data_IF_693795974937
#
_entry.id   IF_693795974937
#
_cell.length_a   1.000
_cell.length_b   1.000
_cell.length_c   1.000
_cell.angle_alpha   90.00
_cell.angle_beta   90.00
_cell.angle_gamma   90.00
#
_symmetry.space_group_name_H-M   'P 1'
#
loop_
_entity.id
_entity.type
_entity.pdbx_description
1 polymer ?
#
# COMPACT_ATOMS: atom_id res chain seq x y z
N UNK A 1 9.98 -7.02 3.09
CA UNK A 1 10.89 -8.04 3.41
C UNK A 1 11.44 -8.22 4.30
N UNK A 2 12.74 -8.96 4.57
CA UNK A 2 14.03 -9.39 5.96
C UNK A 2 14.64 -8.18 5.33
N UNK A 3 14.57 -6.94 6.40
CA UNK A 3 15.59 -5.77 6.16
C UNK A 3 16.94 -6.21 7.00
N UNK A 4 16.77 -7.09 7.74
CA UNK A 4 18.20 -7.28 9.08
C UNK A 4 17.34 -8.30 9.88
N UNK A 5 18.48 -8.89 10.48
CA UNK A 5 18.60 -10.21 11.43
C UNK A 5 17.73 -10.12 12.71
N UNK A 6 17.29 -8.41 13.10
CA UNK A 6 16.62 -8.21 14.18
C UNK A 6 14.95 -8.38 13.84
N UNK A 7 15.23 -7.86 12.79
CA UNK A 7 13.59 -8.19 11.89
C UNK A 7 13.18 -9.14 12.18
N UNK A 8 14.13 -10.17 11.67
CA UNK A 8 13.50 -11.70 11.20
C UNK A 8 13.22 -11.95 12.76
N UNK A 9 13.87 -11.90 13.86
CA UNK A 9 13.72 -12.36 14.87
C UNK A 9 12.43 -11.87 15.26
N UNK A 10 12.32 -10.29 15.28
CA UNK A 10 11.20 -10.17 16.01
C UNK A 10 9.52 -10.72 14.73
N UNK A 11 9.86 -11.08 13.75
CA UNK A 11 8.84 -11.88 13.27
C UNK A 11 8.63 -13.24 13.66
N UNK A 12 9.84 -13.83 13.51
CA UNK A 12 9.64 -15.37 13.81
C UNK A 12 8.48 -15.12 15.63
N UNK A 13 9.41 -14.68 16.43
CA UNK A 13 8.85 -14.38 17.93
C UNK A 13 7.08 -14.30 17.99
N UNK A 14 6.90 -12.78 16.96
CA UNK A 14 5.73 -12.25 16.68
C UNK A 14 4.56 -13.35 16.04
N UNK A 15 5.23 -14.14 15.26
CA UNK A 15 4.81 -15.68 14.37
C UNK A 15 4.28 -16.14 15.07
N UNK A 16 5.33 -16.55 16.21
CA UNK A 16 4.80 -18.19 17.28
C UNK A 16 4.09 -17.58 18.17
N UNK A 17 3.93 -16.31 18.58
CA UNK A 17 3.07 -16.12 19.61
C UNK A 17 1.34 -16.00 19.15
N UNK A 18 1.54 -15.16 17.76
CA UNK A 18 0.21 -15.10 17.14
C UNK A 18 -0.66 -16.71 17.06
N UNK A 19 0.36 -18.08 16.13
CA UNK A 19 0.21 -18.93 16.31
C UNK A 19 -0.34 -20.27 17.77
N UNK A 20 0.29 -19.39 18.49
CA UNK A 20 -0.34 -19.95 20.39
C UNK A 20 -1.16 -19.51 21.28
N UNK A 21 -1.39 -18.07 20.67
CA UNK A 21 -2.79 -17.54 21.06
C UNK A 21 -3.13 -17.97 19.93
N UNK A 22 -3.75 -18.38 19.02
CA UNK A 22 -4.59 -18.54 18.25
C UNK A 22 -5.22 -20.11 18.19
N UNK A 23 -4.41 -20.85 18.40
CA UNK A 23 -4.21 -22.39 18.74
C UNK A 23 -5.88 -22.21 20.30
N UNK A 24 -4.94 -21.38 21.36
CA UNK A 24 -5.43 -21.28 22.26
C UNK A 24 -7.44 -20.74 22.09
N UNK A 25 -7.54 -19.78 20.99
CA UNK A 25 -8.38 -19.24 20.67
C UNK A 25 -9.55 -20.58 20.26
N UNK A 26 -8.85 -21.46 19.38
CA UNK A 26 -9.54 -22.31 18.73
C UNK A 26 -10.09 -23.58 19.29
N UNK A 27 -8.81 -23.59 20.70
CA UNK A 27 -9.27 -24.60 21.46
C UNK A 27 -10.07 -24.04 22.55
N UNK A 28 -10.33 -22.89 23.06
CA UNK A 28 -11.33 -22.44 23.73
C UNK A 28 -10.60 -22.49 25.13
N UNK A 29 -9.54 -22.86 25.40
CA UNK A 29 -8.83 -23.01 26.29
C UNK A 29 -7.18 -22.28 26.18
N UNK A 30 -6.69 -21.30 27.35
CA UNK A 30 -5.22 -21.27 27.39
C UNK A 30 -4.59 -21.56 28.45
N UNK A 31 -4.46 -20.69 29.71
CA UNK A 31 -4.27 -21.32 31.05
C UNK A 31 -5.74 -21.93 31.64
N UNK A 32 -6.41 -21.51 31.78
CA UNK A 32 -7.90 -21.79 32.10
C UNK A 32 -8.98 -21.73 30.55
N UNK A 33 -10.26 -22.25 30.81
CA UNK A 33 -11.21 -22.43 29.97
C UNK A 33 -11.59 -21.18 29.80
N UNK A 34 -11.69 -20.46 28.54
CA UNK A 34 -11.74 -19.30 28.07
C UNK A 34 -13.42 -19.46 27.80
N UNK A 35 -13.95 -17.93 28.04
CA UNK A 35 -15.53 -17.42 27.86
C UNK A 35 -15.33 -17.49 26.52
N UNK A 36 -16.57 -17.36 26.02
CA UNK A 36 -16.80 -16.83 24.38
C UNK A 36 -16.17 -15.70 24.06
N UNK A 37 -16.63 -14.76 24.92
CA UNK A 37 -15.89 -13.32 24.67
C UNK A 37 -14.54 -13.32 24.13
N UNK A 38 -13.83 -13.91 25.77
CA UNK A 38 -12.46 -14.40 25.29
C UNK A 38 -11.52 -14.70 24.53
N UNK A 39 -12.39 -15.76 23.88
CA UNK A 39 -11.92 -16.25 22.34
C UNK A 39 -11.83 -15.43 21.13
N UNK A 40 -12.99 -14.24 20.89
CA UNK A 40 -13.03 -13.28 20.48
C UNK A 40 -11.55 -12.31 20.58
N UNK A 41 -11.59 -11.86 22.07
CA UNK A 41 -10.56 -11.25 22.26
C UNK A 41 -9.19 -11.49 21.36
N UNK A 42 -8.93 -13.00 22.29
CA UNK A 42 -7.78 -13.77 21.62
C UNK A 42 -7.34 -13.94 20.14
N UNK A 43 -9.12 -14.03 18.92
CA UNK A 43 -8.78 -14.53 17.66
C UNK A 43 -8.03 -12.92 16.82
N UNK A 44 -8.61 -11.67 17.26
CA UNK A 44 -8.39 -10.65 17.47
C UNK A 44 -6.69 -10.29 17.43
N UNK A 45 -6.36 -10.77 18.67
CA UNK A 45 -5.20 -10.70 19.40
C UNK A 45 -4.02 -11.74 18.22
N UNK A 46 -4.66 -12.83 17.87
CA UNK A 46 -3.98 -13.60 16.95
C UNK A 46 -3.54 -12.82 15.78
N UNK A 47 -4.66 -12.37 15.00
CA UNK A 47 -5.15 -12.11 13.47
C UNK A 47 -3.87 -10.57 13.74
N UNK A 48 -3.94 -9.91 14.77
CA UNK A 48 -2.93 -8.65 14.81
C UNK A 48 -1.66 -8.90 15.18
N UNK A 49 -1.10 -10.13 15.56
CA UNK A 49 0.00 -10.67 15.53
C UNK A 49 0.94 -11.40 14.00
N UNK A 50 0.05 -12.39 13.27
CA UNK A 50 0.09 -12.52 12.21
C UNK A 50 -0.03 -11.46 11.10
N UNK A 51 -0.98 -10.91 11.12
CA UNK A 51 -1.11 -9.90 10.26
C UNK A 51 -1.55 -8.54 10.42
N UNK A 52 -0.45 -7.44 11.23
CA UNK A 52 -0.32 -6.37 11.69
C UNK A 52 -0.43 -5.45 10.70
N UNK A 53 -0.06 -5.51 9.27
CA UNK A 53 -0.56 -4.98 8.23
C UNK A 53 -2.25 -4.75 8.15
N UNK A 54 -2.90 -5.57 7.70
CA UNK A 54 -4.09 -6.03 8.21
C UNK A 54 -4.98 -4.91 9.09
N UNK A 55 -4.70 -5.27 10.10
CA UNK A 55 -5.38 -3.99 11.49
C UNK A 55 -4.71 -2.72 10.77
N UNK A 56 -3.63 -2.40 11.00
CA UNK A 56 -3.13 -0.89 10.66
C UNK A 56 -3.66 -0.80 9.08
N UNK A 57 -4.01 -1.26 8.03
CA UNK A 57 -4.56 -1.02 6.55
C UNK A 57 -6.06 -0.31 7.63
N UNK A 58 -6.84 -0.95 8.11
CA UNK A 58 -8.11 -0.81 8.74
C UNK A 58 -8.07 0.77 8.90
N UNK A 59 -7.08 1.50 9.78
CA UNK A 59 -7.16 2.69 10.45
C UNK A 59 -6.10 3.43 9.84
N UNK A 60 -5.68 3.53 9.37
CA UNK A 60 -3.98 3.83 8.43
C UNK A 60 -3.57 3.26 6.69
N UNK A 61 -4.75 3.77 5.86
CA UNK A 61 -4.17 2.90 4.73
C UNK A 61 -2.86 3.24 4.00
N UNK A 62 -2.34 2.50 3.70
CA UNK A 62 -0.86 2.19 3.32
C UNK A 62 -0.75 3.61 1.80
N UNK A 63 -1.86 3.49 1.03
CA UNK A 63 -1.97 4.45 0.03
C UNK A 63 -3.22 5.23 -0.17
N UNK A 64 -2.86 6.59 -0.33
CA UNK A 64 -4.26 7.59 -0.54
C UNK A 64 -4.59 7.52 -1.38
N UNK A 65 -6.48 7.08 -1.95
CA UNK A 65 -6.57 7.48 -3.42
C UNK A 65 -6.84 8.97 -3.54
N UNK A 66 -6.52 9.40 -4.67
CA UNK A 66 -6.61 11.06 -4.95
C UNK A 66 -7.60 11.29 -6.50
N UNK A 67 -8.26 11.94 -6.68
CA UNK A 67 -8.89 12.09 -7.84
C UNK A 67 -7.65 12.59 -8.81
N UNK A 68 -7.83 11.97 -10.12
CA UNK A 68 -7.45 12.09 -11.10
C UNK A 68 -6.97 13.60 -11.84
N UNK A 69 -8.31 14.38 -11.66
CA UNK A 69 -8.67 15.49 -12.21
C UNK A 69 -7.44 16.26 -11.01
N UNK A 70 -7.15 16.17 -9.68
CA UNK A 70 -6.29 16.92 -9.15
C UNK A 70 -4.87 16.75 -9.28
N UNK A 71 -4.15 15.61 -10.17
CA UNK A 71 -3.10 15.63 -10.44
C UNK A 71 -2.31 16.72 -11.28
N UNK A 72 -3.15 17.82 -11.75
CA UNK A 72 -2.54 18.95 -12.47
C UNK A 72 -1.80 20.03 -11.72
N UNK A 73 -2.98 20.12 -10.03
CA UNK A 73 -2.94 20.57 -9.03
C UNK A 73 -2.43 20.44 -8.04
N UNK A 74 -1.82 19.02 -7.76
CA UNK A 74 -1.22 18.68 -6.91
C UNK A 74 0.02 18.67 -6.86
N UNK A 75 1.13 19.62 -6.18
CA UNK A 75 1.96 19.38 -6.06
C UNK A 75 2.27 18.37 -4.84
N UNK A 76 2.90 17.31 -5.67
CA UNK A 76 2.94 15.80 -5.24
C UNK A 76 4.52 15.86 -4.28
N UNK A 77 4.76 15.52 -3.35
CA UNK A 77 5.92 15.48 -2.34
C UNK A 77 7.06 14.41 -3.14
N UNK A 78 7.81 15.00 -3.28
CA UNK A 78 9.26 14.15 -4.39
C UNK A 78 9.39 12.55 -3.22
N UNK A 79 8.97 12.63 -1.94
CA UNK A 79 9.29 11.79 -1.13
C UNK A 79 8.92 10.51 -0.61
N UNK A 80 7.39 10.81 -1.73
CA UNK A 80 6.28 9.61 -1.47
C UNK A 80 6.14 8.71 -2.66
N UNK A 81 5.85 7.74 -2.88
CA UNK A 81 5.74 6.70 -3.74
C UNK A 81 4.47 6.87 -4.64
N UNK A 82 4.62 7.11 -6.44
CA UNK A 82 3.09 7.22 -6.38
C UNK A 82 3.13 5.79 -7.47
N UNK A 83 1.70 5.62 -7.70
CA UNK A 83 1.12 4.24 -7.98
C UNK A 83 -0.11 4.70 -8.75
N UNK A 84 0.33 4.30 -10.42
CA UNK A 84 -0.56 5.19 -11.26
C UNK A 84 -1.45 3.26 -11.97
N UNK A 85 -2.33 3.64 -11.88
CA UNK A 85 -3.21 2.01 -12.35
C UNK A 85 -3.87 3.14 -14.12
N UNK A 86 -3.13 2.63 -14.84
CA UNK A 86 -3.43 3.01 -15.68
C UNK A 86 -4.22 1.88 -17.15
N UNK A 87 -5.14 2.03 -17.89
CA UNK A 87 -5.78 1.00 -18.58
C UNK A 87 -5.25 1.11 -19.80
N UNK A 88 -5.11 0.60 -20.52
CA UNK A 88 -4.67 0.53 -22.21
C UNK A 88 -5.92 0.18 -22.92
N UNK A 89 -6.83 0.60 -23.97
CA UNK A 89 -7.57 0.05 -24.61
C UNK A 89 -7.05 -0.92 -25.71
N UNK A 90 -7.44 -2.25 -26.03
CA UNK A 90 -6.14 -2.91 -27.02
C UNK A 90 -8.31 -3.44 -27.69
N UNK A 91 -7.83 -4.27 -28.79
CA UNK A 91 -8.93 -4.78 -29.83
C UNK A 91 -9.20 -6.26 -28.74
N UNK A 92 -8.74 -6.71 -27.75
CA UNK A 92 -9.42 -7.39 -27.28
C UNK A 92 -9.76 -7.10 -25.80
N UNK A 93 -9.98 -6.26 -25.14
CA UNK A 93 -10.31 -5.64 -24.15
C UNK A 93 -9.27 -4.39 -23.59
N UNK A 94 -9.71 -4.14 -22.40
CA UNK A 94 -9.22 -3.23 -22.16
C UNK A 94 -8.14 -4.08 -21.10
N UNK A 95 -6.66 -3.61 -21.01
CA UNK A 95 -5.50 -4.01 -19.95
C UNK A 95 -5.12 -3.07 -18.88
N UNK A 96 -5.06 -3.86 -18.13
CA UNK A 96 -4.63 -2.68 -17.06
C UNK A 96 -2.81 -3.09 -16.80
N UNK A 97 -2.37 -1.71 -16.66
CA UNK A 97 -0.79 -1.70 -15.83
C UNK A 97 -0.66 -0.99 -15.01
N UNK A 98 0.01 -1.20 -13.52
CA UNK A 98 0.36 -0.81 -12.91
C UNK A 98 1.90 -0.28 -12.87
N UNK A 99 1.88 1.14 -13.02
CA UNK A 99 3.10 1.80 -13.19
C UNK A 99 3.73 2.78 -11.60
N UNK A 100 4.76 2.12 -11.11
CA UNK A 100 5.44 2.79 -9.89
C UNK A 100 6.59 3.95 -10.00
N UNK A 101 5.87 4.89 -9.74
CA UNK A 101 7.38 6.13 -9.59
C UNK A 101 7.95 5.75 -8.28
N UNK A 102 8.88 5.67 -7.59
CA UNK A 102 9.54 5.02 -6.81
C UNK A 102 10.20 7.02 -6.17
N UNK A 103 10.69 7.12 -4.78
CA UNK A 103 10.42 7.91 -4.14
C UNK A 103 11.99 8.65 -4.61
N UNK A 104 12.25 9.91 -4.46
CA UNK A 104 13.20 10.80 -4.85
C UNK A 104 13.59 10.60 -6.18
N UNK A 105 12.50 9.87 -7.43
CA UNK A 105 12.71 10.11 -8.78
C UNK A 105 12.78 11.76 -9.52
N UNK A 106 12.52 12.62 -8.49
CA UNK A 106 12.88 14.17 -8.80
C UNK A 106 13.05 14.51 -7.76
N UNK A 107 14.11 16.12 -7.74
CA UNK A 107 14.80 16.71 -7.31
C UNK A 107 14.28 17.61 -6.33
N UNK A 108 13.24 17.98 -6.74
CA UNK A 108 12.46 18.98 -6.19
C UNK A 108 10.79 18.44 -5.72
N UNK A 109 9.55 18.90 -6.57
CA UNK A 109 8.71 18.95 -7.04
C UNK A 109 8.27 17.91 -8.16
N UNK A 110 7.12 17.20 -7.61
CA UNK A 110 6.60 16.02 -8.84
C UNK A 110 6.20 16.63 -9.91
N UNK A 111 6.83 16.44 -10.68
CA UNK A 111 6.81 17.34 -12.74
C UNK A 111 6.17 16.19 -13.70
N UNK A 112 5.37 15.68 -14.20
CA UNK A 112 4.77 14.68 -15.09
C UNK A 112 5.22 15.11 -16.17
N UNK A 113 5.69 16.12 -16.71
CA UNK A 113 6.97 16.84 -18.05
C UNK A 113 8.09 16.51 -17.85
N UNK A 114 8.11 16.48 -16.09
CA UNK A 114 10.24 16.18 -16.44
C UNK A 114 9.80 14.46 -16.52
N UNK A 115 9.22 13.78 -16.12
CA UNK A 115 8.90 12.57 -16.32
C UNK A 115 8.80 12.05 -17.62
N UNK A 116 8.26 13.41 -18.36
CA UNK A 116 8.18 12.99 -20.08
C UNK A 116 7.04 12.39 -20.13
N UNK A 117 6.19 12.87 -19.92
CA UNK A 117 4.29 12.47 -20.10
C UNK A 117 4.08 13.69 -19.77
N UNK A 118 2.98 13.80 -21.37
CA UNK A 118 1.92 15.27 -21.27
C UNK A 118 0.48 14.57 -21.35
N UNK A 119 -0.35 14.82 -20.23
CA UNK A 119 -1.54 14.62 -19.86
C UNK A 119 -2.41 15.46 -20.50
N UNK A 120 -3.59 15.01 -21.27
CA UNK A 120 -4.43 15.76 -21.63
C UNK A 120 -6.11 15.38 -20.76
N UNK A 121 -6.82 15.99 -20.49
CA UNK A 121 -8.11 15.77 -19.85
C UNK A 121 -8.89 15.88 -21.06
N UNK A 122 -9.60 14.30 -21.46
CA UNK A 122 -10.73 14.49 -22.19
C UNK A 122 -11.80 13.37 -21.39
N UNK A 123 -13.17 14.81 -21.27
CA UNK A 123 -14.37 14.07 -21.09
C UNK A 123 -14.18 14.53 -19.15
N UNK A 124 -13.88 13.01 -18.87
CA UNK A 124 -13.86 12.55 -17.53
C UNK A 124 -12.66 11.89 -17.01
N UNK A 125 -11.99 10.97 -18.32
CA UNK A 125 -10.47 10.75 -17.86
C UNK A 125 -9.16 11.57 -18.36
N UNK A 126 -8.27 11.05 -17.74
CA UNK A 126 -6.63 11.55 -18.22
C UNK A 126 -6.10 10.43 -18.74
N UNK A 127 -5.81 10.98 -20.46
CA UNK A 127 -5.43 10.45 -21.12
C UNK A 127 -3.88 10.82 -21.44
N UNK A 128 -2.91 9.79 -21.68
CA UNK A 128 -1.53 10.36 -22.26
C UNK A 128 -1.32 10.91 -23.97
N UNK A 129 -1.12 12.21 -23.82
CA UNK A 129 -1.15 12.56 -24.90
C UNK A 129 0.04 12.44 -25.49
N UNK A 130 0.87 12.44 -24.93
CA UNK A 130 2.54 12.54 -25.71
C UNK A 130 3.54 12.13 -24.96
N UNK A 131 4.79 11.24 -25.45
CA UNK A 131 5.87 10.75 -24.48
C UNK A 131 6.75 11.31 -25.22
N UNK A 132 7.86 12.21 -24.23
CA UNK A 132 9.07 12.17 -24.59
C UNK A 132 9.95 10.81 -25.03
N UNK A 133 10.31 10.93 -26.42
CA UNK A 133 10.97 9.97 -26.96
C UNK A 133 12.15 8.89 -26.10
N UNK A 134 12.88 9.63 -25.61
CA UNK A 134 13.75 8.83 -24.54
C UNK A 134 13.62 9.22 -23.19
N UNK A 135 12.37 9.55 -22.69
CA UNK A 135 11.56 9.74 -21.34
C UNK A 135 11.50 8.74 -20.41
N UNK A 136 11.34 8.86 -19.32
CA UNK A 136 11.28 7.70 -18.22
C UNK A 136 10.39 6.98 -17.87
N UNK A 137 9.10 7.96 -18.74
CA UNK A 137 7.83 7.07 -18.70
C UNK A 137 7.59 6.74 -19.83
N UNK A 138 8.47 6.59 -21.02
CA UNK A 138 8.58 5.39 -22.10
C UNK A 138 9.20 4.44 -21.87
N UNK A 139 10.40 4.57 -21.29
CA UNK A 139 11.19 3.30 -20.71
C UNK A 139 10.28 2.33 -19.65
N UNK A 140 9.60 2.80 -18.72
CA UNK A 140 9.01 2.42 -18.07
C UNK A 140 7.95 1.70 -18.79
N UNK A 141 7.40 1.67 -19.70
CA UNK A 141 6.45 1.29 -20.73
C UNK A 141 5.24 2.03 -20.95
N UNK A 142 4.70 3.20 -20.79
CA UNK A 142 3.75 3.86 -21.45
C UNK A 142 3.54 4.17 -22.41
N UNK A 143 2.04 4.14 -22.87
CA UNK A 143 1.97 4.40 -24.51
C UNK A 143 1.19 5.76 -24.74
N UNK A 144 0.96 6.18 -25.98
CA UNK A 144 0.08 7.44 -26.05
C UNK A 144 -0.99 6.39 -26.29
N UNK A 145 -2.24 7.51 -25.80
CA UNK A 145 -3.46 6.73 -25.62
C UNK A 145 -4.04 5.98 -24.55
N UNK A 146 -2.90 5.82 -23.69
CA UNK A 146 -3.19 4.89 -21.76
C UNK A 146 -4.27 6.01 -21.44
N UNK A 147 -4.82 5.81 -20.65
CA UNK A 147 -5.55 6.47 -19.41
C UNK A 147 -5.50 6.08 -18.03
N UNK A 148 -5.19 6.79 -17.28
CA UNK A 148 -4.94 6.98 -15.85
C UNK A 148 -6.07 6.81 -15.16
N UNK A 149 -6.66 5.62 -14.87
CA UNK A 149 -7.65 5.08 -14.07
C UNK A 149 -7.65 5.20 -12.62
N UNK A 150 -6.87 4.97 -11.91
CA UNK A 150 -6.28 5.59 -10.83
C UNK A 150 -5.01 6.16 -10.07
N UNK A 151 -4.90 6.82 -9.39
CA UNK A 151 -4.16 7.58 -8.63
C UNK A 151 -3.74 7.22 -7.18
N UNK A 152 -2.39 6.33 -6.57
CA UNK A 152 -2.66 6.06 -5.58
C UNK A 152 -1.10 6.28 -4.89
N UNK A 153 -1.09 7.72 -3.48
CA UNK A 153 -0.02 8.21 -3.21
C UNK A 153 0.58 7.37 -1.81
N UNK A 154 1.46 7.11 -1.23
CA UNK A 154 2.05 6.57 -0.64
C UNK A 154 1.92 7.86 0.93
N UNK A 155 0.68 7.36 1.73
CA UNK A 155 1.04 7.62 2.97
C UNK A 155 2.07 8.10 4.34
N UNK A 156 2.56 9.21 4.10
CA UNK A 156 4.14 9.06 4.68
C UNK A 156 3.27 9.23 6.27
N UNK A 157 1.90 9.59 7.27
CA UNK A 157 1.91 9.77 8.14
C UNK A 157 1.46 8.09 8.81
N UNK A 158 1.36 7.44 8.17
CA UNK A 158 1.04 5.86 8.26
C UNK A 158 2.25 5.45 9.56
N UNK A 159 1.63 5.12 10.94
CA UNK A 159 2.70 4.48 11.68
C UNK A 159 3.29 3.02 11.46
N UNK A 160 4.39 3.08 11.78
CA UNK A 160 5.07 1.81 11.61
C UNK A 160 4.84 0.08 12.10
N UNK A 161 4.56 -0.69 11.37
CA UNK A 161 3.51 -1.69 11.84
C UNK A 161 3.79 -2.37 13.29
N UNK A 162 5.14 -2.11 13.97
CA UNK A 162 5.66 -2.37 14.84
C UNK A 162 5.17 -2.18 16.29
N UNK A 163 4.37 -0.86 15.99
CA UNK A 163 3.49 -0.28 17.15
C UNK A 163 2.00 -1.36 17.28
N UNK A 164 1.90 -2.12 16.37
CA UNK A 164 0.42 -2.93 16.40
C UNK A 164 0.84 -3.79 17.95
N UNK A 165 2.41 -4.60 17.56
CA UNK A 165 2.61 -5.91 18.66
C UNK A 165 2.34 -5.45 19.78
N UNK A 166 3.22 -4.22 20.71
CA UNK A 166 2.66 -4.14 21.98
C UNK A 166 1.60 -3.63 22.61
N UNK A 167 0.57 -3.65 21.47
CA UNK A 167 -0.79 -3.26 22.23
C UNK A 167 -1.36 -4.63 21.60
N UNK A 168 -1.18 -5.31 21.36
CA UNK A 168 -1.66 -6.59 20.81
C UNK A 168 -1.11 -7.26 22.03
N UNK A 169 0.04 -7.34 22.71
CA UNK A 169 0.42 -7.99 23.87
C UNK A 169 -0.01 -7.77 24.92
N UNK A 170 -0.18 -6.13 25.08
CA UNK A 170 -0.93 -5.74 26.57
C UNK A 170 -2.36 -5.88 26.43
N UNK A 171 -3.03 -6.51 25.31
CA UNK A 171 -4.50 -6.89 25.07
C UNK A 171 -4.68 -8.69 26.02
N UNK A 172 -3.31 -9.12 26.20
CA UNK A 172 -2.97 -10.42 26.62
C UNK A 172 -2.63 -10.65 28.38
N UNK A 173 -2.70 -9.41 29.08
CA UNK A 173 -3.08 -9.48 30.35
C UNK A 173 -3.83 -9.19 30.78
#
# INVERSE_FOLDING_TARGET
GIENIWHALTVIITSLAGILVFTSATQGWFVNRLRWYEIIVFLFISISLLSPEFVLNKFYPKYDYKDINEIHLAKLDSNKEIRFKVTRPSEYGERYKLFVIKKNTFENEYNLEQYGISLVKKENMIVVDALKWNGKAKKSGFETGDYISELKIENLDRPNKIIIYPLAILLLI
#
